data_IF_448871984186
#
_entry.id   IF_448871984186
#
_cell.length_a   1.000
_cell.length_b   1.000
_cell.length_c   1.000
_cell.angle_alpha   90.00
_cell.angle_beta   90.00
_cell.angle_gamma   90.00
#
_symmetry.space_group_name_H-M   'P 1'
#
loop_
_entity.id
_entity.type
_entity.pdbx_description
1 polymer ?
#
# COMPACT_ATOMS: atom_id res chain seq x y z
N UNK A 1 13.77 13.28 18.01
CA UNK A 1 13.54 11.77 17.97
C UNK A 1 12.89 11.23 16.86
N UNK A 2 12.81 10.23 16.08
CA UNK A 2 12.98 9.62 14.84
C UNK A 2 11.54 9.64 15.09
N UNK A 3 10.46 10.11 14.20
CA UNK A 3 9.30 9.53 14.46
C UNK A 3 8.54 8.11 13.84
N UNK A 4 7.71 7.95 14.81
CA UNK A 4 6.87 6.66 14.79
C UNK A 4 5.88 6.94 13.56
N UNK A 5 5.38 6.24 12.61
CA UNK A 5 4.60 6.21 11.77
C UNK A 5 4.13 5.09 11.15
N UNK A 6 3.07 5.17 10.29
CA UNK A 6 2.75 3.87 9.81
C UNK A 6 3.38 3.76 8.32
N UNK A 7 3.98 2.54 8.20
CA UNK A 7 4.03 2.30 6.90
C UNK A 7 3.32 1.75 5.52
N UNK A 8 3.42 2.50 4.84
CA UNK A 8 2.56 1.85 3.71
C UNK A 8 2.93 1.49 2.93
N UNK A 9 2.63 0.28 2.07
CA UNK A 9 3.54 -0.43 1.07
C UNK A 9 3.34 -0.01 -0.33
N UNK A 10 3.34 1.00 -0.26
CA UNK A 10 3.59 2.14 -1.69
C UNK A 10 4.29 1.43 -2.73
N UNK A 11 5.58 0.67 -2.80
CA UNK A 11 5.30 0.07 -4.12
C UNK A 11 4.90 -0.89 -4.74
N UNK A 12 4.14 -1.89 -3.36
CA UNK A 12 3.54 -3.14 -4.30
C UNK A 12 2.21 -2.57 -4.76
N UNK A 13 1.32 -1.65 -3.83
CA UNK A 13 -0.02 -0.83 -4.32
C UNK A 13 0.36 -0.42 -5.69
N UNK A 14 1.64 0.63 -5.95
CA UNK A 14 2.11 0.46 -7.49
C UNK A 14 2.49 -0.33 -8.32
N UNK A 15 2.28 -1.29 -7.95
CA UNK A 15 2.90 -2.67 -9.18
C UNK A 15 1.41 -3.44 -8.86
N UNK A 16 0.31 -3.50 -7.91
CA UNK A 16 -0.61 -4.04 -8.18
C UNK A 16 -1.67 -2.88 -9.19
N UNK A 17 -1.84 -1.70 -8.99
CA UNK A 17 -2.28 -0.68 -9.49
C UNK A 17 -2.19 -0.34 -11.12
N UNK A 18 -0.94 -1.13 -11.78
CA UNK A 18 -0.69 -1.14 -12.82
C UNK A 18 -0.88 -2.18 -13.56
N UNK A 19 -0.71 -3.35 -13.06
CA UNK A 19 -0.88 -4.66 -12.93
C UNK A 19 -2.54 -4.70 -13.69
N UNK A 20 -3.41 -4.30 -12.53
CA UNK A 20 -4.97 -4.62 -12.50
C UNK A 20 -5.46 -2.90 -13.87
N UNK A 21 -4.30 -2.16 -14.18
CA UNK A 21 -4.50 -1.16 -15.31
C UNK A 21 -4.68 -2.09 -16.69
N UNK A 22 -3.49 -2.82 -16.71
CA UNK A 22 -2.90 -3.47 -18.13
C UNK A 22 -3.96 -4.43 -18.18
N UNK A 23 -4.77 -5.09 -17.10
CA UNK A 23 -5.75 -6.03 -17.43
C UNK A 23 -6.60 -5.53 -17.96
N UNK A 24 -7.34 -4.44 -17.41
CA UNK A 24 -8.41 -4.10 -17.60
C UNK A 24 -8.12 -3.33 -19.63
N UNK A 25 -6.80 -2.93 -19.79
CA UNK A 25 -7.01 -2.13 -21.34
C UNK A 25 -6.76 -3.52 -21.87
N UNK A 26 -6.43 -4.46 -21.64
CA UNK A 26 -6.11 -5.69 -22.64
C UNK A 26 -7.44 -6.81 -22.30
N UNK A 27 -8.40 -6.23 -21.82
CA UNK A 27 -9.83 -7.11 -21.52
C UNK A 27 -10.34 -6.51 -22.53
N UNK A 28 -11.16 -7.13 -23.61
CA UNK A 28 -12.19 -7.17 -24.86
C UNK A 28 -13.55 -7.06 -24.01
N UNK A 29 -13.97 -6.48 -23.22
CA UNK A 29 -15.08 -6.22 -22.41
C UNK A 29 -15.59 -6.87 -21.63
N UNK A 30 -14.38 -7.95 -20.70
CA UNK A 30 -15.03 -8.56 -19.82
C UNK A 30 -14.42 -8.48 -18.76
N UNK A 31 -13.97 -7.12 -18.13
CA UNK A 31 -13.34 -6.26 -17.27
C UNK A 31 -13.68 -6.72 -16.03
N UNK A 32 -13.59 -7.22 -14.79
CA UNK A 32 -14.57 -7.00 -13.57
C UNK A 32 -13.97 -5.88 -12.63
N UNK A 33 -14.15 -4.75 -12.14
CA UNK A 33 -13.40 -4.16 -11.49
C UNK A 33 -13.01 -5.08 -10.49
N UNK A 34 -11.84 -4.57 -9.64
CA UNK A 34 -11.27 -5.01 -8.35
C UNK A 34 -10.92 -4.33 -7.43
N UNK A 35 -11.03 -4.31 -5.80
CA UNK A 35 -11.18 -3.67 -4.93
C UNK A 35 -10.05 -4.69 -3.86
N UNK A 36 -8.27 -4.04 -3.83
CA UNK A 36 -7.50 -5.12 -2.99
C UNK A 36 -7.36 -3.85 -2.05
N UNK A 37 -7.14 -4.22 -0.89
CA UNK A 37 -6.79 -3.83 0.46
C UNK A 37 -5.33 -4.33 1.40
N UNK A 38 -4.18 -3.77 1.23
CA UNK A 38 -2.72 -3.80 1.52
C UNK A 38 -3.07 -3.36 3.15
N UNK A 39 -2.22 -3.92 3.92
CA UNK A 39 -2.03 -3.61 5.43
C UNK A 39 -0.90 -2.54 5.32
N UNK A 40 -0.90 -1.90 6.14
CA UNK A 40 0.28 -0.99 6.63
C UNK A 40 0.48 -1.57 7.71
N UNK A 41 1.99 -1.62 8.09
CA UNK A 41 2.64 -1.55 9.43
C UNK A 41 3.07 -0.56 9.83
N UNK A 42 2.52 -0.85 11.61
CA UNK A 42 3.41 0.75 12.30
C UNK A 42 4.91 0.39 12.43
N UNK A 43 5.58 1.19 12.76
CA UNK A 43 7.02 1.67 12.26
C UNK A 43 6.94 2.88 13.70
N UNK A 44 7.37 1.83 15.04
CA UNK A 44 7.75 2.12 16.27
C UNK A 44 8.97 3.28 16.18
N UNK A 45 9.23 4.32 16.91
CA UNK A 45 10.94 5.20 16.78
C UNK A 45 10.60 5.69 17.85
N UNK A 46 11.60 6.68 18.40
CA UNK A 46 11.61 7.10 19.65
C UNK A 46 10.68 8.21 20.08
N UNK A 47 10.49 8.82 18.36
CA UNK A 47 9.06 9.72 19.26
C UNK A 47 8.11 8.98 19.88
N UNK A 48 7.54 8.20 20.18
CA UNK A 48 6.43 6.98 20.74
C UNK A 48 7.20 6.62 22.20
N UNK A 49 8.40 6.60 22.30
CA UNK A 49 8.83 5.94 23.50
C UNK A 49 9.22 6.51 24.59
N UNK A 50 8.44 5.97 25.62
CA UNK A 50 8.68 6.83 27.17
C UNK A 50 9.95 7.05 27.53
N UNK A 51 10.70 8.34 27.75
CA UNK A 51 12.28 8.40 28.67
C UNK A 51 11.87 8.18 29.94
N UNK A 52 12.44 7.28 30.47
CA UNK A 52 12.49 7.07 31.42
C UNK A 52 13.71 8.26 32.56
#
# INVERSE_FOLDING_TARGET
>A
PQLTSVAQPTFEMGQIAAKLLLEKINSKGNFVPQTIVLNGRLNIRDSSVKVK
#
